data_IF_195996006405
#
_entry.id   IF_195996006405
#
_cell.length_a   1.000
_cell.length_b   1.000
_cell.length_c   1.000
_cell.angle_alpha   90.00
_cell.angle_beta   90.00
_cell.angle_gamma   90.00
#
_symmetry.space_group_name_H-M   'P 1'
#
loop_
_entity.id
_entity.type
_entity.pdbx_description
1 polymer ?
#
# COMPACT_ATOMS: atom_id res chain seq x y z
N UNK A 1 55.98 -0.49 -15.98
CA UNK A 1 55.17 -1.52 -14.92
C UNK A 1 55.76 -1.79 -13.69
N UNK A 2 55.52 -1.68 -12.91
CA UNK A 2 56.10 -1.88 -11.31
C UNK A 2 56.13 -3.52 -11.93
N UNK A 3 57.34 -3.74 -10.54
CA UNK A 3 57.20 -5.60 -10.50
C UNK A 3 55.98 -6.24 -10.03
N UNK A 4 55.61 -6.95 -10.08
CA UNK A 4 54.60 -7.47 -10.16
C UNK A 4 55.35 -8.54 -8.31
N UNK A 5 54.88 -8.37 -7.01
CA UNK A 5 55.23 -8.88 -6.31
C UNK A 5 54.06 -10.16 -5.97
N UNK A 6 54.57 -11.71 -6.57
CA UNK A 6 53.76 -12.99 -6.45
C UNK A 6 53.76 -13.52 -4.85
N UNK A 7 52.78 -13.84 -4.73
CA UNK A 7 52.86 -14.15 -3.31
C UNK A 7 53.27 -15.96 -4.06
N UNK A 8 53.39 -17.22 -2.89
CA UNK A 8 53.33 -18.55 -3.39
C UNK A 8 52.08 -18.99 -4.01
N UNK A 9 50.67 -18.51 -4.32
CA UNK A 9 49.72 -19.15 -4.60
C UNK A 9 50.03 -18.47 -6.05
N UNK A 10 50.71 -17.90 -6.75
CA UNK A 10 50.38 -16.57 -8.27
C UNK A 10 49.74 -15.46 -7.96
N UNK A 11 49.38 -15.33 -6.85
CA UNK A 11 48.31 -13.89 -6.19
C UNK A 11 49.42 -12.88 -6.28
N UNK A 12 48.65 -11.80 -6.56
CA UNK A 12 49.57 -10.37 -6.43
C UNK A 12 49.01 -9.42 -6.15
N UNK A 13 49.41 -8.11 -5.13
CA UNK A 13 48.43 -6.92 -4.98
C UNK A 13 48.26 -6.28 -6.29
N UNK A 14 47.40 -5.65 -6.57
CA UNK A 14 47.12 -4.45 -7.41
C UNK A 14 46.68 -3.32 -6.77
N UNK A 15 46.01 -2.82 -5.93
CA UNK A 15 45.91 -2.15 -5.20
C UNK A 15 44.99 -2.45 -3.65
N UNK A 16 45.38 -1.67 -2.62
CA UNK A 16 45.13 -1.82 -1.32
C UNK A 16 45.70 -1.45 -0.52
N UNK A 17 45.78 -0.98 0.89
CA UNK A 17 46.59 -0.60 1.53
C UNK A 17 46.47 -1.70 2.74
N UNK A 18 47.65 -1.99 3.82
CA UNK A 18 47.68 -3.06 4.58
C UNK A 18 45.66 -3.24 5.44
N UNK A 19 45.48 -1.42 6.18
CA UNK A 19 43.72 -1.37 6.35
C UNK A 19 42.83 -1.19 5.73
N UNK A 20 42.88 -1.57 4.32
CA UNK A 20 42.14 -1.41 3.32
C UNK A 20 41.33 -2.78 3.24
N UNK A 21 39.99 -2.80 3.09
CA UNK A 21 39.02 -3.82 3.03
C UNK A 21 37.80 -3.65 1.95
N UNK A 22 37.84 -4.51 1.27
CA UNK A 22 38.62 -5.02 0.26
C UNK A 22 39.74 -4.93 -0.28
N UNK A 23 40.79 -5.95 -0.93
CA UNK A 23 42.01 -5.25 -1.50
C UNK A 23 41.67 -6.55 -2.91
N UNK A 24 42.01 -4.88 -3.88
CA UNK A 24 41.94 -6.08 -5.02
C UNK A 24 43.48 -6.63 -5.68
N UNK A 25 43.05 -7.91 -5.87
CA UNK A 25 44.27 -8.84 -6.10
C UNK A 25 43.94 -9.06 -7.46
N UNK A 26 45.38 -9.62 -8.14
CA UNK A 26 45.36 -10.65 -9.54
C UNK A 26 45.58 -12.16 -9.10
N UNK A 27 45.36 -12.50 -10.13
CA UNK A 27 46.03 -14.63 -10.20
C UNK A 27 45.90 -14.31 -11.31
N UNK A 28 47.76 -14.72 -11.52
CA UNK A 28 48.46 -15.20 -12.95
C UNK A 28 47.40 -16.56 -13.77
N UNK A 29 46.94 -16.87 -14.64
CA UNK A 29 46.44 -17.63 -15.37
C UNK A 29 48.01 -18.11 -16.09
N UNK A 30 47.56 -19.42 -16.56
CA UNK A 30 48.20 -20.73 -17.65
C UNK A 30 48.21 -20.03 -19.03
N UNK A 31 46.83 -19.09 -19.16
CA UNK A 31 46.73 -18.60 -20.59
C UNK A 31 47.22 -17.16 -21.02
N UNK A 32 48.56 -16.45 -20.37
CA UNK A 32 48.72 -15.06 -20.22
C UNK A 32 48.09 -14.09 -19.66
N UNK A 33 47.07 -14.41 -18.54
CA UNK A 33 45.93 -13.73 -18.42
C UNK A 33 46.03 -13.48 -16.97
N UNK A 34 45.69 -12.30 -16.16
CA UNK A 34 45.34 -12.61 -15.26
C UNK A 34 43.92 -12.36 -14.61
N UNK A 35 43.65 -12.84 -13.70
CA UNK A 35 42.44 -13.34 -12.87
C UNK A 35 42.25 -12.19 -11.77
N UNK A 36 41.36 -11.15 -12.23
CA UNK A 36 40.99 -10.36 -11.19
C UNK A 36 39.59 -10.76 -10.09
N UNK A 37 40.31 -10.31 -8.62
CA UNK A 37 39.02 -10.14 -7.39
C UNK A 37 39.27 -9.76 -6.58
N UNK A 38 38.56 -9.48 -5.50
CA UNK A 38 38.70 -8.84 -3.98
C UNK A 38 38.63 -9.49 -2.92
N UNK A 39 39.85 -9.57 -2.35
CA UNK A 39 40.05 -10.12 -1.16
C UNK A 39 39.28 -9.26 0.25
N UNK A 40 38.93 -9.74 1.10
CA UNK A 40 37.91 -9.25 1.87
C UNK A 40 38.80 -10.21 3.00
N UNK A 41 38.93 -9.77 4.30
CA UNK A 41 39.23 -9.89 5.49
C UNK A 41 38.42 -9.89 6.69
N UNK A 42 38.06 -11.14 7.20
CA UNK A 42 36.96 -10.70 8.17
C UNK A 42 37.59 -11.15 9.76
N UNK A 43 38.56 -10.69 9.96
CA UNK A 43 39.55 -11.29 11.40
C UNK A 43 39.86 -12.57 11.16
N UNK A 44 40.21 -12.78 12.99
CA UNK A 44 40.32 -14.33 13.62
C UNK A 44 39.56 -14.71 13.52
N UNK A 45 39.36 -16.31 13.48
CA UNK A 45 38.64 -16.99 13.69
C UNK A 45 39.21 -18.16 14.37
N UNK A 46 38.74 -18.80 15.61
CA UNK A 46 39.27 -19.82 16.20
C UNK A 46 39.34 -20.82 15.34
N UNK A 47 39.94 -22.39 15.00
CA UNK A 47 39.84 -22.90 14.68
C UNK A 47 40.24 -24.16 15.10
N UNK A 48 39.56 -25.67 15.70
CA UNK A 48 40.25 -26.54 15.68
C UNK A 48 40.46 -27.81 14.94
N UNK A 49 41.93 -28.03 14.86
CA UNK A 49 42.47 -29.04 13.88
C UNK A 49 41.63 -30.37 14.43
N UNK A 50 41.61 -31.15 13.43
CA UNK A 50 41.60 -32.33 13.35
C UNK A 50 41.73 -33.51 14.39
N UNK A 51 43.15 -33.08 15.08
CA UNK A 51 43.77 -33.12 16.54
C UNK A 51 43.60 -32.93 17.54
N UNK A 52 42.11 -31.97 17.85
CA UNK A 52 42.14 -31.30 18.84
C UNK A 52 42.59 -29.85 19.32
N UNK A 53 43.42 -29.55 18.54
CA UNK A 53 44.57 -28.55 18.87
C UNK A 53 43.69 -27.03 17.65
N UNK A 54 43.03 -26.14 19.12
CA UNK A 54 42.33 -24.95 18.78
C UNK A 54 43.39 -23.65 18.36
N UNK A 55 43.53 -22.90 16.74
CA UNK A 55 44.26 -22.09 16.45
C UNK A 55 43.39 -21.06 16.72
N UNK A 56 44.39 -19.51 16.17
CA UNK A 56 43.47 -18.25 15.64
C UNK A 56 43.94 -18.98 13.97
N UNK A 57 43.00 -18.50 13.09
CA UNK A 57 43.04 -18.25 11.36
C UNK A 57 42.45 -16.93 10.81
N UNK A 58 43.23 -16.69 9.94
CA UNK A 58 42.37 -15.11 9.23
C UNK A 58 41.40 -15.53 8.55
N UNK A 59 40.10 -14.81 8.50
CA UNK A 59 39.30 -15.33 8.13
C UNK A 59 39.41 -14.55 6.24
N UNK A 60 39.22 -14.89 5.34
CA UNK A 60 39.35 -14.03 4.71
C UNK A 60 38.27 -14.95 3.34
N UNK A 61 37.57 -13.98 2.55
CA UNK A 61 36.76 -14.42 1.51
C UNK A 61 37.00 -13.86 0.17
N UNK A 62 37.08 -14.25 -1.20
CA UNK A 62 37.51 -13.30 -2.47
C UNK A 62 35.93 -13.54 -2.77
N UNK A 63 35.71 -12.57 -3.60
CA UNK A 63 34.88 -12.11 -5.13
C UNK A 63 35.43 -12.30 -5.85
N UNK A 64 35.18 -13.20 -7.06
CA UNK A 64 35.76 -13.11 -8.50
C UNK A 64 34.98 -12.08 -9.35
N UNK A 65 35.55 -11.30 -9.67
CA UNK A 65 35.09 -10.32 -10.41
C UNK A 65 34.59 -10.17 -12.34
N UNK A 66 35.23 -11.55 -12.48
CA UNK A 66 35.18 -11.82 -14.02
C UNK A 66 35.83 -10.81 -15.01
N UNK A 67 36.98 -10.62 -14.83
CA UNK A 67 37.66 -9.30 -15.25
C UNK A 67 38.87 -9.72 -15.56
N UNK A 68 39.92 -9.78 -16.63
CA UNK A 68 40.85 -10.00 -17.24
C UNK A 68 41.82 -8.88 -17.71
N UNK A 69 43.10 -9.41 -16.83
CA UNK A 69 44.15 -8.22 -17.79
C UNK A 69 45.36 -9.32 -18.89
N UNK A 70 45.79 -8.69 -19.55
CA UNK A 70 46.45 -9.08 -20.18
C UNK A 70 47.92 -9.34 -19.14
N UNK A 71 48.68 -10.24 -19.11
CA UNK A 71 50.65 -10.51 -18.50
C UNK A 71 51.52 -9.54 -19.00
N UNK A 72 51.02 -9.76 -20.66
CA UNK A 72 52.32 -8.93 -21.35
C UNK A 72 51.67 -8.38 -22.61
N UNK A 73 50.66 -7.23 -22.67
CA UNK A 73 49.90 -6.17 -23.47
C UNK A 73 51.31 -6.75 -24.74
N UNK A 74 51.09 -6.71 -25.61
CA UNK A 74 51.66 -6.28 -27.37
C UNK A 74 51.49 -5.13 -27.80
N UNK A 75 50.27 -5.17 -27.87
CA UNK A 75 49.16 -4.45 -28.75
C UNK A 75 49.18 -3.04 -27.72
N UNK A 76 48.64 -1.96 -28.90
CA UNK A 76 48.44 -0.54 -28.32
C UNK A 76 46.62 -0.64 -27.84
N UNK A 77 46.04 -1.49 -28.23
CA UNK A 77 44.70 -2.11 -27.94
C UNK A 77 44.71 -2.52 -26.69
N UNK A 78 45.71 -3.44 -26.70
CA UNK A 78 45.62 -4.91 -25.14
C UNK A 78 46.13 -4.12 -23.72
N UNK A 79 47.35 -3.15 -24.22
CA UNK A 79 47.19 -1.74 -23.18
C UNK A 79 46.42 -0.60 -23.21
N UNK A 80 45.14 -0.48 -23.95
CA UNK A 80 43.90 0.09 -23.26
C UNK A 80 43.32 -0.51 -22.82
N UNK A 81 42.80 -2.18 -23.10
CA UNK A 81 41.68 -3.04 -22.83
C UNK A 81 41.92 -3.21 -20.95
N UNK A 82 43.45 -3.23 -20.69
CA UNK A 82 44.26 -3.23 -19.53
C UNK A 82 43.79 -1.90 -18.54
N UNK A 83 44.35 -1.35 -18.97
CA UNK A 83 43.81 0.00 -18.43
C UNK A 83 42.04 0.30 -18.08
N UNK A 84 41.41 0.25 -19.00
CA UNK A 84 39.76 0.22 -18.97
C UNK A 84 39.57 -0.84 -17.86
N UNK A 85 39.91 -2.18 -17.92
CA UNK A 85 39.46 -3.09 -17.65
C UNK A 85 39.70 -2.52 -15.45
N UNK A 86 41.11 -2.26 -15.29
CA UNK A 86 41.59 -1.93 -14.06
C UNK A 86 40.77 -0.72 -13.31
N UNK A 87 40.83 0.41 -14.25
CA UNK A 87 39.38 0.94 -13.92
C UNK A 87 38.02 1.00 -13.58
N UNK A 88 37.67 0.29 -14.28
CA UNK A 88 36.28 -0.49 -13.70
C UNK A 88 36.76 -1.50 -12.25
N UNK A 89 37.61 -2.02 -12.28
CA UNK A 89 38.00 -3.11 -11.55
C UNK A 89 38.19 -2.50 -9.77
N UNK A 90 38.96 -1.00 -10.13
CA UNK A 90 38.98 -0.11 -8.86
C UNK A 90 37.62 0.41 -8.51
N UNK A 91 36.70 0.74 -9.33
CA UNK A 91 35.35 1.35 -9.29
C UNK A 91 34.54 0.15 -8.05
N UNK A 92 34.78 -1.20 -8.51
CA UNK A 92 33.91 -2.00 -8.21
C UNK A 92 34.72 -2.33 -6.87
N UNK A 93 35.92 -2.23 -6.28
CA UNK A 93 36.55 -2.14 -5.29
C UNK A 93 35.89 -1.24 -4.47
N UNK A 94 35.98 -0.07 -4.83
CA UNK A 94 35.63 1.34 -4.10
C UNK A 94 34.21 1.11 -3.08
N UNK A 95 33.03 0.76 -4.31
CA UNK A 95 31.87 0.70 -4.63
C UNK A 95 31.17 -0.74 -3.11
N UNK A 96 32.27 -1.57 -3.17
CA UNK A 96 32.23 -2.43 -2.09
C UNK A 96 32.87 -2.73 -1.02
N UNK A 97 33.97 -1.69 -0.92
CA UNK A 97 34.01 -1.10 0.32
C UNK A 97 32.96 0.09 1.22
N UNK A 98 32.30 1.13 0.26
CA UNK A 98 31.84 1.57 0.96
C UNK A 98 30.32 0.77 1.41
N UNK A 99 29.74 -0.24 0.47
CA UNK A 99 28.73 -1.20 1.12
C UNK A 99 29.43 -1.80 2.63
N UNK A 100 30.80 -2.36 2.44
CA UNK A 100 30.71 -2.53 4.05
C UNK A 100 31.08 -1.50 5.18
N UNK A 101 31.51 -0.55 4.78
CA UNK A 101 31.35 0.82 5.45
C UNK A 101 29.77 1.28 6.40
N UNK A 102 29.04 1.15 4.92
CA UNK A 102 27.42 1.21 5.33
C UNK A 102 26.86 0.30 5.78
N UNK A 103 27.45 -0.95 5.72
CA UNK A 103 26.65 -1.91 7.08
C UNK A 103 26.79 -1.50 8.84
N UNK A 104 26.59 -1.13 9.67
CA UNK A 104 26.88 -1.03 10.53
C UNK A 104 27.10 -2.29 11.67
N UNK A 105 26.63 -3.60 10.90
CA UNK A 105 27.19 -4.73 11.71
C UNK A 105 28.50 -5.66 10.55
N UNK A 106 29.48 -4.96 11.66
CA UNK A 106 30.46 -5.68 10.78
C UNK A 106 30.46 -6.84 9.85
N UNK A 107 31.67 -6.35 8.87
CA UNK A 107 32.42 -7.19 8.23
C UNK A 107 31.97 -8.46 8.12
N UNK A 108 30.38 -8.82 7.72
CA UNK A 108 29.49 -9.76 7.16
C UNK A 108 29.23 -9.25 5.89
N UNK A 109 29.58 -9.55 5.10
CA UNK A 109 29.17 -10.30 3.69
C UNK A 109 27.81 -10.74 3.94
N UNK A 110 26.88 -10.77 4.19
CA UNK A 110 25.55 -12.04 3.94
C UNK A 110 25.88 -12.81 2.46
N UNK A 111 25.62 -13.77 2.40
CA UNK A 111 25.90 -14.31 1.52
C UNK A 111 24.35 -14.11 1.11
N UNK A 112 23.84 -13.73 -0.58
CA UNK A 112 22.83 -13.41 -0.95
C UNK A 112 22.03 -14.92 -0.98
N UNK A 113 21.60 -15.43 0.26
CA UNK A 113 20.56 -16.26 0.19
C UNK A 113 19.94 -16.19 -1.32
N UNK A 114 19.57 -17.36 -2.06
CA UNK A 114 18.79 -17.17 -3.43
C UNK A 114 17.57 -16.87 -2.67
N UNK A 115 17.11 -15.98 -2.18
CA UNK A 115 16.03 -15.37 -1.69
C UNK A 115 14.83 -15.19 -2.72
N UNK A 116 13.67 -16.22 -2.66
CA UNK A 116 12.56 -15.99 -3.37
C UNK A 116 11.82 -14.84 -3.11
N UNK A 117 11.57 -13.67 -3.29
CA UNK A 117 10.89 -12.32 -2.76
C UNK A 117 9.52 -12.87 -2.78
N UNK A 118 8.37 -13.74 -3.63
CA UNK A 118 7.20 -14.13 -3.21
C UNK A 118 7.20 -14.59 -1.93
N UNK A 119 8.29 -15.64 -1.37
CA UNK A 119 7.96 -16.06 0.05
C UNK A 119 8.54 -15.41 0.87
N UNK A 120 9.83 -14.56 0.90
CA UNK A 120 9.92 -13.60 1.65
C UNK A 120 8.67 -12.84 1.72
N UNK A 121 7.75 -12.37 0.81
CA UNK A 121 6.95 -11.19 1.00
C UNK A 121 5.32 -12.07 1.59
N UNK A 122 5.09 -13.11 1.29
CA UNK A 122 4.30 -14.14 2.03
C UNK A 122 4.67 -14.46 3.68
N UNK A 123 6.02 -14.52 3.86
CA UNK A 123 6.24 -14.44 5.34
C UNK A 123 5.88 -13.35 6.09
N UNK A 124 6.40 -12.01 5.64
CA UNK A 124 6.17 -10.35 5.90
C UNK A 124 4.45 -10.57 6.09
N UNK A 125 3.53 -11.17 5.30
CA UNK A 125 1.98 -11.06 5.44
C UNK A 125 1.79 -12.05 6.73
N UNK A 126 2.00 -13.52 6.58
CA UNK A 126 1.83 -13.71 7.98
C UNK A 126 2.00 -13.51 9.22
N UNK A 127 3.81 -12.67 9.51
CA UNK A 127 3.67 -11.99 10.29
C UNK A 127 3.35 -10.66 10.38
N UNK A 128 2.64 -9.87 10.11
CA UNK A 128 1.82 -8.97 9.81
C UNK A 128 0.61 -9.26 10.66
N UNK A 129 0.64 -8.01 11.63
CA UNK A 129 -0.67 -8.07 12.37
C UNK A 129 -1.63 -6.65 12.62
N UNK A 130 -1.49 -5.63 12.00
CA UNK A 130 -2.24 -4.63 11.48
C UNK A 130 -3.85 -4.80 11.18
N UNK A 131 -4.51 -4.11 11.20
CA UNK A 131 -5.92 -3.67 11.05
C UNK A 131 -5.97 -4.06 8.83
N UNK A 132 -4.92 -3.86 8.41
CA UNK A 132 -4.99 -3.94 6.91
C UNK A 132 -4.00 -4.88 6.57
N UNK A 133 -4.00 -5.58 7.15
CA UNK A 133 -3.48 -7.18 7.13
C UNK A 133 -4.13 -7.95 5.74
N UNK A 134 -5.62 -7.95 5.69
CA UNK A 134 -6.09 -8.20 4.43
C UNK A 134 -5.54 -7.39 2.90
N UNK A 135 -5.47 -6.11 3.24
CA UNK A 135 -4.92 -5.72 1.98
C UNK A 135 -3.49 -5.70 1.33
N UNK A 136 -2.77 -6.26 2.73
CA UNK A 136 -1.52 -6.55 2.22
C UNK A 136 -1.72 -8.56 1.35
N UNK A 137 -2.17 -9.11 2.15
CA UNK A 137 -2.69 -10.53 1.02
C UNK A 137 -2.77 -9.97 0.05
N UNK A 138 -4.19 -9.12 -0.08
CA UNK A 138 -4.26 -8.65 -1.48
C UNK A 138 -3.29 -8.03 -2.34
N UNK A 139 -2.53 -6.87 -2.12
CA UNK A 139 -1.86 -6.90 -2.66
C UNK A 139 -0.83 -8.07 -3.53
N UNK A 140 0.12 -9.23 -2.56
CA UNK A 140 0.29 -10.11 -2.71
C UNK A 140 0.10 -10.96 -3.94
N UNK A 141 -1.48 -11.25 -3.82
CA UNK A 141 -1.44 -12.26 -4.83
C UNK A 141 -2.19 -11.42 -6.28
N UNK A 142 -2.57 -10.14 -6.13
CA UNK A 142 -2.62 -9.17 -7.22
C UNK A 142 -1.02 -8.97 -7.89
N UNK A 143 -0.12 -8.75 -7.28
CA UNK A 143 1.70 -9.16 -7.61
C UNK A 143 1.94 -10.18 -8.35
N UNK A 144 1.39 -11.74 -7.48
CA UNK A 144 1.38 -12.59 -8.19
C UNK A 144 0.42 -12.96 -9.64
N UNK A 145 -0.49 -12.47 -9.48
CA UNK A 145 -1.18 -12.33 -10.76
C UNK A 145 -0.76 -11.98 -12.29
N UNK A 146 -0.08 -10.50 -11.92
CA UNK A 146 0.43 -10.06 -12.67
C UNK A 146 1.75 -10.51 -13.48
N UNK A 147 2.17 -11.16 -12.51
CA UNK A 147 3.35 -12.07 -12.80
C UNK A 147 3.55 -12.99 -13.72
N UNK A 148 2.19 -13.33 -13.54
CA UNK A 148 1.62 -14.79 -14.66
C UNK A 148 0.77 -14.54 -15.50
N UNK A 149 -0.18 -13.45 -15.55
CA UNK A 149 -0.47 -13.12 -16.23
C UNK A 149 -0.89 -11.11 -16.03
N UNK A 150 -0.28 -10.42 -17.24
CA UNK A 150 0.22 -9.40 -17.10
C UNK A 150 -0.95 -8.70 -17.81
N UNK A 151 -1.24 -9.70 -18.87
CA UNK A 151 -2.76 -8.93 -19.57
C UNK A 151 -4.41 -9.05 -19.05
N UNK A 152 -4.45 -9.88 -17.83
CA UNK A 152 -5.07 -10.58 -17.16
C UNK A 152 -6.30 -11.04 -17.85
N UNK A 153 -5.71 -12.42 -18.45
CA UNK A 153 -6.72 -12.90 -19.33
C UNK A 153 -7.40 -13.97 -18.59
N UNK A 154 -6.92 -14.59 -17.02
CA UNK A 154 -7.12 -15.61 -16.40
C UNK A 154 -8.83 -14.97 -15.80
N UNK A 155 -8.48 -13.37 -15.41
CA UNK A 155 -9.72 -13.08 -14.61
C UNK A 155 -10.85 -13.24 -15.52
N UNK A 156 -12.24 -14.10 -14.77
CA UNK A 156 -13.32 -14.56 -14.95
C UNK A 156 -14.10 -13.48 -15.57
N UNK A 157 -14.46 -13.33 -16.63
CA UNK A 157 -15.81 -12.35 -17.52
C UNK A 157 -17.29 -12.62 -17.23
N UNK A 158 -17.80 -11.69 -17.10
CA UNK A 158 -19.12 -11.88 -16.53
C UNK A 158 -20.20 -13.10 -17.50
N UNK A 159 -19.44 -12.88 -18.88
CA UNK A 159 -19.84 -13.49 -19.88
C UNK A 159 -19.49 -14.70 -20.36
N UNK A 160 -18.57 -15.30 -19.04
CA UNK A 160 -17.73 -16.72 -19.27
C UNK A 160 -18.89 -17.56 -18.94
N UNK A 161 -18.46 -18.78 -19.26
CA UNK A 161 -19.18 -20.18 -18.58
C UNK A 161 -18.38 -20.69 -17.36
N UNK A 162 -19.09 -21.77 -16.69
CA UNK A 162 -18.08 -22.12 -15.32
C UNK A 162 -17.37 -23.28 -16.03
N UNK A 163 -17.50 -24.04 -17.24
CA UNK A 163 -15.94 -24.38 -17.93
C UNK A 163 -14.86 -23.58 -18.19
N UNK A 164 -14.97 -22.38 -18.99
CA UNK A 164 -13.89 -21.24 -18.93
C UNK A 164 -13.61 -21.00 -17.82
N UNK A 165 -14.29 -20.55 -16.84
CA UNK A 165 -13.72 -20.19 -15.11
C UNK A 165 -12.89 -21.37 -14.53
N UNK A 166 -13.48 -22.52 -14.96
CA UNK A 166 -12.37 -23.60 -14.19
C UNK A 166 -11.34 -23.92 -15.25
N UNK A 167 -11.52 -23.98 -16.25
CA UNK A 167 -9.83 -23.75 -17.31
C UNK A 167 -8.75 -22.61 -17.13
N UNK A 168 -9.34 -21.91 -16.67
CA UNK A 168 -8.41 -20.39 -16.36
C UNK A 168 -8.07 -20.58 -15.02
N UNK A 169 -8.90 -21.28 -14.07
CA UNK A 169 -8.22 -21.23 -12.43
C UNK A 169 -7.18 -22.46 -12.57
N UNK A 170 -7.10 -23.98 -13.39
CA UNK A 170 -6.20 -24.36 -13.53
C UNK A 170 -5.20 -24.08 -14.32
N UNK A 171 -5.37 -23.20 -15.46
CA UNK A 171 -3.72 -22.69 -15.84
C UNK A 171 -3.27 -21.96 -14.89
N UNK A 172 -3.72 -20.84 -14.33
CA UNK A 172 -3.52 -20.29 -13.02
C UNK A 172 -2.61 -20.59 -12.09
N UNK A 173 -3.60 -21.91 -11.81
CA UNK A 173 -2.74 -22.38 -10.88
C UNK A 173 -1.29 -23.51 -11.14
N UNK A 174 -1.75 -23.73 -12.36
CA UNK A 174 -0.56 -24.41 -13.01
C UNK A 174 0.77 -23.12 -13.10
N UNK A 175 0.77 -22.00 -13.63
CA UNK A 175 1.94 -20.92 -13.39
C UNK A 175 2.30 -20.70 -12.27
N UNK A 176 1.57 -20.34 -11.62
CA UNK A 176 1.82 -19.91 -9.72
C UNK A 176 2.81 -21.25 -9.58
N UNK A 177 2.69 -22.80 -9.68
CA UNK A 177 3.22 -23.23 -9.21
C UNK A 177 4.79 -23.28 -9.84
N UNK A 178 5.81 -23.38 -8.47
CA UNK A 178 7.16 -23.31 -8.52
C UNK A 178 7.29 -21.53 -8.89
N UNK A 179 6.32 -20.54 -9.33
CA UNK A 179 6.97 -19.31 -9.57
C UNK A 179 8.02 -18.58 -8.53
N UNK A 180 8.64 -18.42 -8.85
CA UNK A 180 9.89 -17.66 -7.67
C UNK A 180 10.52 -16.27 -8.63
N UNK A 181 10.28 -15.17 -8.00
CA UNK A 181 11.39 -14.11 -8.40
C UNK A 181 12.52 -13.95 -7.60
N UNK A 182 13.81 -13.32 -7.80
CA UNK A 182 14.72 -12.83 -6.85
C UNK A 182 15.00 -11.25 -6.75
N UNK A 183 14.64 -11.06 -6.04
CA UNK A 183 15.12 -9.67 -5.53
C UNK A 183 15.72 -8.40 -6.46
N UNK A 184 17.05 -9.35 -7.05
CA UNK A 184 17.21 -8.50 -8.40
C UNK A 184 16.38 -7.87 -9.48
N UNK A 185 15.38 -8.92 -9.62
CA UNK A 185 14.61 -8.87 -10.86
C UNK A 185 13.16 -8.10 -10.84
N UNK A 186 13.53 -7.14 -9.32
CA UNK A 186 12.49 -6.09 -9.11
C UNK A 186 12.95 -4.73 -9.86
N UNK A 187 12.56 -4.77 -11.27
CA UNK A 187 13.19 -3.44 -11.81
C UNK A 187 11.79 -2.66 -11.85
N UNK A 188 12.20 -1.19 -11.98
CA UNK A 188 11.44 -0.30 -12.15
C UNK A 188 10.73 -0.29 -13.28
N UNK A 189 10.70 -0.60 -14.11
CA UNK A 189 9.78 -0.93 -15.32
C UNK A 189 9.01 -2.15 -15.03
N UNK A 190 9.12 -3.65 -14.20
CA UNK A 190 8.55 -4.28 -13.77
C UNK A 190 7.14 -3.70 -13.08
N UNK A 191 7.86 -2.54 -12.10
CA UNK A 191 7.14 -2.07 -11.20
C UNK A 191 5.92 -0.97 -11.81
N UNK A 192 6.35 -0.49 -12.66
CA UNK A 192 5.48 0.50 -13.81
C UNK A 192 4.08 -0.36 -14.60
N UNK A 193 4.60 -1.74 -15.12
CA UNK A 193 3.79 -2.48 -15.69
C UNK A 193 2.87 -3.06 -14.73
N UNK A 194 3.02 -3.23 -13.34
CA UNK A 194 2.40 -3.37 -12.48
C UNK A 194 1.26 -2.48 -11.79
N UNK A 195 1.78 -1.32 -12.24
CA UNK A 195 0.85 0.02 -11.88
C UNK A 195 0.01 -0.07 -12.67
N UNK A 196 0.41 -0.09 -14.16
CA UNK A 196 -0.37 0.00 -15.48
C UNK A 196 -1.37 -1.58 -14.93
N UNK A 197 -0.75 -2.70 -14.89
CA UNK A 197 -2.02 -3.88 -14.88
C UNK A 197 -2.82 -3.69 -13.48
N UNK A 198 -2.73 -2.60 -12.16
CA UNK A 198 -3.38 -2.53 -11.41
C UNK A 198 -4.63 -1.28 -11.97
N UNK A 199 -4.47 -0.41 -12.60
CA UNK A 199 -5.19 0.72 -12.89
C UNK A 199 -6.11 -0.03 -14.10
N UNK A 200 -5.80 -0.66 -14.92
CA UNK A 200 -6.68 -1.33 -15.78
C UNK A 200 -7.72 -2.53 -15.23
N UNK A 201 -7.24 -3.16 -14.30
CA UNK A 201 -8.13 -3.94 -13.26
C UNK A 201 -9.18 -3.38 -12.26
N UNK A 202 -8.47 -2.50 -11.53
CA UNK A 202 -8.78 -1.73 -10.55
C UNK A 202 -9.92 -0.05 -10.70
N UNK A 203 -10.69 0.23 -10.72
CA UNK A 203 -11.44 1.86 -11.28
C UNK A 203 -11.23 2.02 -9.55
N UNK A 204 -11.24 3.78 -9.85
CA UNK A 204 -10.60 4.57 -8.64
C UNK A 204 -10.26 4.10 -7.66
N UNK A 205 -9.90 4.50 -6.51
CA UNK A 205 -9.02 4.16 -5.15
C UNK A 205 -8.36 2.63 -5.35
N UNK A 206 -9.18 1.96 -5.76
CA UNK A 206 -8.73 0.43 -5.48
C UNK A 206 -7.08 0.18 -6.06
N UNK A 207 -6.67 0.81 -7.20
CA UNK A 207 -4.75 0.51 -7.76
C UNK A 207 -4.35 1.42 -6.64
N UNK A 208 -4.54 2.28 -6.28
CA UNK A 208 -3.91 3.14 -5.24
C UNK A 208 -4.03 2.50 -4.19
N UNK A 209 -4.76 2.53 -3.35
CA UNK A 209 -5.01 1.17 -2.35
C UNK A 209 -3.79 0.22 -1.82
N UNK A 210 -4.20 -0.50 -3.16
CA UNK A 210 -3.43 -2.05 -3.47
C UNK A 210 -1.53 -1.47 -3.57
N UNK A 211 -1.04 -0.48 -4.52
CA UNK A 211 -0.09 -0.24 -4.68
C UNK A 211 0.75 0.41 -3.60
N UNK A 212 -0.11 1.22 -2.63
CA UNK A 212 0.32 1.99 -1.36
C UNK A 212 0.81 0.61 -0.66
N UNK A 213 0.00 -0.84 -0.25
CA UNK A 213 0.24 -1.94 -0.07
C UNK A 213 1.56 -2.65 -0.44
N UNK A 214 1.60 -3.22 -1.47
CA UNK A 214 2.99 -2.98 -2.32
C UNK A 214 4.36 -2.48 -1.83
N UNK A 215 3.87 -1.23 -2.21
CA UNK A 215 5.25 0.05 -1.56
C UNK A 215 5.24 -0.37 -0.17
N UNK A 216 5.07 -0.72 0.64
CA UNK A 216 4.83 -0.70 2.55
C UNK A 216 5.29 -2.29 2.64
N UNK A 217 5.26 -2.93 1.22
CA UNK A 217 5.72 -4.61 1.62
C UNK A 217 7.71 -4.24 1.19
N UNK A 218 7.73 -3.63 0.03
CA UNK A 218 9.01 -3.21 -0.64
C UNK A 218 9.61 -2.91 0.04
N UNK A 219 9.21 -1.08 0.98
CA UNK A 219 10.03 -0.98 1.82
C UNK A 219 10.70 -1.77 2.80
N UNK A 220 9.83 -2.22 3.72
CA UNK A 220 10.23 -3.85 4.80
C UNK A 220 11.26 -4.41 4.12
N UNK A 221 10.84 -5.15 2.88
CA UNK A 221 11.91 -5.31 2.16
C UNK A 221 13.71 -5.15 1.68
N UNK A 222 13.13 -4.11 2.07
CA UNK A 222 14.88 -2.74 1.52
C UNK A 222 15.05 -2.41 3.49
N UNK A 223 14.31 -2.55 4.44
CA UNK A 223 14.44 -2.51 5.74
C UNK A 223 15.63 -3.42 6.07
N UNK A 224 14.91 -5.17 5.55
CA UNK A 224 15.43 -6.39 5.93
C UNK A 224 16.60 -6.58 4.90
N UNK A 225 17.69 -5.79 4.24
CA UNK A 225 18.32 -5.63 3.16
C UNK A 225 18.05 -7.39 2.34
N UNK A 226 16.67 -7.26 2.07
CA UNK A 226 16.07 -8.45 0.84
C UNK A 226 16.96 -7.58 -0.20
N UNK A 227 15.85 -6.23 -0.30
CA UNK A 227 15.98 -5.89 -1.64
C UNK A 227 16.65 -4.40 -1.48
N UNK A 228 17.92 -4.50 -2.34
CA UNK A 228 19.35 -3.35 -1.87
C UNK A 228 18.58 -1.76 -2.83
N UNK A 229 17.87 -1.96 -3.26
CA UNK A 229 17.13 -0.68 -3.48
C UNK A 229 15.94 -0.10 -4.02
N UNK A 230 15.12 0.36 -3.53
CA UNK A 230 13.72 0.37 -3.89
C UNK A 230 13.12 0.55 -5.02
N UNK A 231 12.44 -0.21 -5.76
CA UNK A 231 12.33 0.35 -7.38
C UNK A 231 11.00 0.87 -7.16
N UNK A 232 10.50 1.00 -6.26
CA UNK A 232 9.09 1.89 -5.77
C UNK A 232 9.29 3.37 -6.24
N UNK A 233 10.79 3.72 -6.13
CA UNK A 233 10.68 4.89 -5.88
C UNK A 233 10.59 6.15 -7.45
N UNK A 234 9.65 6.89 -6.95
CA UNK A 234 9.02 7.64 -7.77
C UNK A 234 8.10 7.41 -8.79
N UNK A 235 7.30 6.18 -8.19
CA UNK A 235 6.29 5.75 -8.85
C UNK A 235 5.01 5.87 -8.40
N UNK A 236 4.11 6.43 -8.91
CA UNK A 236 2.57 7.11 -8.14
C UNK A 236 1.55 6.94 -8.91
N UNK A 237 0.50 6.25 -8.18
CA UNK A 237 -0.64 5.99 -9.02
C UNK A 237 -1.34 7.02 -8.64
N UNK A 238 -1.60 8.03 -9.72
CA UNK A 238 -2.59 9.32 -9.49
C UNK A 238 -4.08 9.06 -9.23
N UNK A 239 -4.55 9.67 -8.50
CA UNK A 239 -6.15 9.37 -8.42
C UNK A 239 -7.08 10.83 -7.74
N UNK A 240 -7.83 10.76 -8.97
CA UNK A 240 -8.18 12.07 -8.85
C UNK A 240 -9.13 12.00 -7.50
N UNK A 241 -9.54 12.74 -5.94
CA UNK A 241 -9.98 12.43 -4.71
C UNK A 241 -10.61 13.94 -4.94
N UNK A 242 -10.91 14.66 -5.84
CA UNK A 242 -11.69 15.87 -5.65
C UNK A 242 -13.08 15.79 -6.12
N UNK A 243 -13.58 14.50 -6.48
CA UNK A 243 -14.80 14.63 -7.37
C UNK A 243 -15.76 14.17 -6.09
N UNK A 244 -16.95 13.99 -5.77
CA UNK A 244 -17.85 13.01 -5.60
C UNK A 244 -17.88 11.91 -6.50
N UNK A 245 -18.04 10.94 -6.09
CA UNK A 245 -17.72 9.72 -6.77
C UNK A 245 -19.19 8.88 -6.37
N UNK A 246 -20.05 9.32 -5.66
CA UNK A 246 -21.05 8.60 -5.01
C UNK A 246 -22.49 9.19 -4.78
N UNK A 247 -23.30 8.34 -5.44
CA UNK A 247 -24.49 9.17 -5.41
C UNK A 247 -24.83 9.97 -4.24
N UNK A 248 -25.74 10.85 -4.42
CA UNK A 248 -26.33 11.81 -3.02
C UNK A 248 -28.04 11.69 -3.58
N UNK A 249 -28.96 11.61 -2.58
CA UNK A 249 -29.88 11.88 -2.50
C UNK A 249 -30.58 13.92 -2.58
N UNK A 250 -31.24 14.18 -3.06
CA UNK A 250 -31.77 15.52 -3.43
C UNK A 250 -32.83 15.50 -1.82
N UNK A 251 -33.33 16.59 -1.33
CA UNK A 251 -34.27 16.70 -0.29
C UNK A 251 -35.48 16.32 -0.51
N UNK A 252 -36.05 16.16 -2.06
CA UNK A 252 -36.68 15.99 -2.27
C UNK A 252 -36.74 14.05 -2.68
N UNK A 253 -36.01 13.89 -3.13
CA UNK A 253 -35.73 12.15 -3.39
C UNK A 253 -35.83 11.75 -1.56
N UNK A 254 -35.37 12.56 -0.77
CA UNK A 254 -35.17 12.07 0.58
C UNK A 254 -36.52 11.65 0.78
N UNK A 255 -37.85 12.87 0.85
CA UNK A 255 -38.71 13.10 1.16
C UNK A 255 -39.20 11.84 0.37
N UNK A 256 -39.29 11.42 -0.77
CA UNK A 256 -40.37 10.36 -1.95
C UNK A 256 -39.72 9.41 -1.15
N UNK A 257 -38.30 9.07 -0.70
CA UNK A 257 -38.26 7.72 -0.11
C UNK A 257 -38.78 7.61 0.96
N UNK A 258 -38.76 8.51 2.18
CA UNK A 258 -39.62 7.98 3.18
C UNK A 258 -41.15 8.65 3.42
N UNK A 259 -41.91 8.76 2.49
CA UNK A 259 -43.14 8.57 2.10
C UNK A 259 -43.33 6.56 1.18
N UNK A 260 -42.25 6.48 0.61
CA UNK A 260 -42.33 5.12 -0.31
C UNK A 260 -42.82 3.82 0.72
N UNK A 261 -43.93 3.68 0.86
CA UNK A 261 -43.59 2.36 1.45
C UNK A 261 -42.79 1.39 1.37
N UNK A 262 -42.46 0.81 2.88
CA UNK A 262 -41.14 -0.26 3.25
C UNK A 262 -42.15 -1.63 3.59
N UNK A 263 -41.64 -2.75 2.81
CA UNK A 263 -42.19 -3.93 3.41
C UNK A 263 -41.30 -4.97 3.59
N UNK A 264 -41.47 -5.89 4.26
CA UNK A 264 -40.69 -7.53 4.37
C UNK A 264 -39.81 -7.64 4.88
N UNK A 265 -39.29 -6.66 5.34
CA UNK A 265 -37.69 -6.36 5.80
C UNK A 265 -37.76 -5.67 7.14
N UNK A 266 -36.57 -5.86 8.06
CA UNK A 266 -36.48 -4.86 9.66
C UNK A 266 -36.53 -3.64 9.59
N UNK A 267 -37.77 -3.06 10.17
CA UNK A 267 -38.57 -1.54 10.87
C UNK A 267 -37.12 -1.16 11.65
N UNK A 268 -36.02 -1.39 11.24
CA UNK A 268 -34.70 -0.90 12.02
C UNK A 268 -34.00 -0.22 10.81
N UNK A 269 -33.98 -0.61 10.15
CA UNK A 269 -33.06 -0.63 8.73
C UNK A 269 -33.70 0.47 8.27
N UNK A 270 -35.03 1.05 8.20
CA UNK A 270 -35.85 2.43 7.41
C UNK A 270 -35.46 3.34 8.33
N UNK A 271 -35.57 3.29 9.56
CA UNK A 271 -35.38 4.33 11.14
C UNK A 271 -34.12 4.90 10.75
N UNK A 272 -33.12 3.74 11.10
CA UNK A 272 -31.80 3.97 11.18
C UNK A 272 -30.78 4.33 9.81
N UNK A 273 -31.99 4.20 8.54
CA UNK A 273 -31.08 4.93 7.23
C UNK A 273 -31.44 6.32 7.04
N UNK A 274 -33.45 6.78 7.87
CA UNK A 274 -33.54 7.80 8.19
C UNK A 274 -32.71 9.02 8.74
N UNK A 275 -32.17 8.31 9.94
CA UNK A 275 -31.42 8.77 10.98
C UNK A 275 -30.19 9.15 10.49
N UNK A 276 -29.54 8.37 9.56
CA UNK A 276 -28.42 8.70 9.07
C UNK A 276 -28.42 9.83 7.76
N UNK A 277 -29.30 10.00 7.29
CA UNK A 277 -30.01 11.22 6.10
C UNK A 277 -29.66 12.38 6.96
N UNK A 278 -30.33 12.56 8.03
CA UNK A 278 -30.14 13.60 9.04
C UNK A 278 -29.23 13.86 10.24
N UNK A 279 -28.45 12.98 10.03
CA UNK A 279 -27.18 13.12 11.14
C UNK A 279 -25.52 12.77 10.45
N UNK A 280 -25.61 12.20 9.46
CA UNK A 280 -24.73 12.01 8.41
C UNK A 280 -24.24 10.69 9.28
N UNK A 281 -24.32 9.65 10.28
CA UNK A 281 -23.66 9.23 11.04
C UNK A 281 -23.31 7.84 9.77
N UNK A 282 -21.89 6.89 10.05
CA UNK A 282 -21.37 6.03 9.82
C UNK A 282 -22.40 4.66 9.66
N UNK A 283 -22.56 3.57 8.72
CA UNK A 283 -23.16 2.17 9.31
C UNK A 283 -22.70 1.93 10.91
N UNK A 284 -21.02 1.66 10.41
CA UNK A 284 -20.11 1.40 11.80
C UNK A 284 -20.39 2.65 13.26
N UNK A 285 -21.06 3.18 13.20
CA UNK A 285 -21.27 4.32 14.18
C UNK A 285 -22.74 3.90 14.62
N UNK A 286 -23.64 4.03 13.65
CA UNK A 286 -25.18 3.74 14.01
C UNK A 286 -25.46 2.39 14.64
N UNK A 287 -24.86 1.08 13.83
CA UNK A 287 -25.21 0.20 14.64
C UNK A 287 -24.77 -0.31 16.00
N UNK A 288 -23.89 0.25 16.17
CA UNK A 288 -23.39 0.22 17.39
C UNK A 288 -24.11 1.41 18.72
N UNK A 289 -25.21 2.50 18.52
CA UNK A 289 -25.45 3.14 19.24
C UNK A 289 -26.36 2.66 19.89
N UNK A 290 -26.16 2.85 21.70
CA UNK A 290 -27.23 2.87 22.51
C UNK A 290 -28.07 3.69 23.18
N UNK A 291 -28.73 3.88 23.99
CA UNK A 291 -30.01 4.69 24.33
C UNK A 291 -29.03 5.60 25.60
N UNK A 292 -27.66 5.02 26.56
CA UNK A 292 -26.65 5.45 26.89
C UNK A 292 -26.11 6.62 26.51
N UNK A 293 -26.17 6.45 24.61
CA UNK A 293 -25.12 7.80 23.65
C UNK A 293 -26.45 9.04 24.10
N UNK A 294 -27.79 8.79 24.53
CA UNK A 294 -28.69 9.76 24.21
C UNK A 294 -29.37 11.14 25.54
N UNK A 295 -28.76 12.39 25.32
CA UNK A 295 -28.73 13.17 26.32
C UNK A 295 -30.50 13.65 25.92
N UNK A 296 -31.35 13.01 27.11
CA UNK A 296 -32.48 13.67 25.89
C UNK A 296 -32.95 14.97 26.87
N UNK A 297 -32.61 15.43 27.95
CA UNK A 297 -32.78 16.60 28.37
C UNK A 297 -32.07 17.86 27.91
N UNK A 298 -30.81 17.74 27.20
CA UNK A 298 -29.84 18.11 26.62
C UNK A 298 -30.47 18.32 25.18
N UNK A 299 -31.28 17.47 24.77
CA UNK A 299 -31.52 17.09 22.94
C UNK A 299 -30.17 16.59 22.05
N UNK A 300 -29.11 15.82 22.69
CA UNK A 300 -27.50 15.61 22.16
C UNK A 300 -27.66 14.26 22.08
N UNK A 301 -27.05 13.44 20.72
CA UNK A 301 -26.39 12.48 20.85
C UNK A 301 -24.95 12.81 21.25
N UNK A 302 -24.13 11.83 21.92
CA UNK A 302 -23.15 11.76 22.05
C UNK A 302 -22.14 10.42 22.05
N UNK A 303 -21.04 10.08 20.94
CA UNK A 303 -20.46 8.77 20.81
C UNK A 303 -19.04 8.76 20.38
N UNK A 304 -18.34 7.76 20.88
CA UNK A 304 -17.05 7.77 19.70
C UNK A 304 -17.39 7.50 18.16
N UNK A 305 -16.20 7.42 17.43
CA UNK A 305 -16.72 7.33 16.26
C UNK A 305 -16.20 5.62 16.07
N UNK A 306 -16.37 4.66 15.61
CA UNK A 306 -15.49 3.40 15.59
C UNK A 306 -14.32 3.43 14.92
N UNK A 307 -14.27 4.21 13.82
CA UNK A 307 -13.39 4.01 12.68
C UNK A 307 -12.08 4.83 13.40
N UNK A 308 -12.41 5.54 14.18
CA UNK A 308 -11.27 7.22 14.74
C UNK A 308 -11.16 7.21 15.95
N UNK A 309 -11.29 5.87 16.83
CA UNK A 309 -11.20 5.17 17.83
C UNK A 309 -9.60 5.27 18.16
N UNK A 310 -8.60 5.91 19.29
CA UNK A 310 -7.77 5.44 19.88
C UNK A 310 -6.66 6.24 18.80
N UNK A 311 -7.50 6.56 17.66
CA UNK A 311 -6.36 7.39 16.24
C UNK A 311 -6.51 8.88 16.53
N UNK A 312 -7.79 9.54 17.26
CA UNK A 312 -7.55 10.76 17.05
C UNK A 312 -8.33 11.35 18.18
N UNK A 313 -7.69 12.52 18.73
CA UNK A 313 -8.63 13.21 19.51
C UNK A 313 -10.00 14.15 19.21
N UNK A 314 -10.64 13.98 18.04
CA UNK A 314 -11.75 14.46 17.56
C UNK A 314 -12.10 13.01 16.94
N UNK A 315 -11.90 11.88 17.92
CA UNK A 315 -13.16 10.46 17.51
C UNK A 315 -14.43 11.01 18.41
N UNK A 316 -15.11 11.66 19.17
CA UNK A 316 -15.84 12.21 20.19
C UNK A 316 -16.61 12.99 18.98
N UNK A 317 -18.28 12.54 19.08
CA UNK A 317 -19.07 13.53 18.22
C UNK A 317 -20.31 13.84 19.00
N UNK A 318 -20.77 14.82 18.73
CA UNK A 318 -21.71 15.63 19.84
C UNK A 318 -22.53 15.78 18.59
N UNK A 319 -24.03 15.59 18.22
CA UNK A 319 -25.08 15.79 17.24
C UNK A 319 -26.22 16.17 18.60
N UNK A 320 -26.45 17.57 17.84
CA UNK A 320 -28.23 18.43 18.22
C UNK A 320 -29.06 16.76 17.87
N UNK A 321 -29.90 16.89 18.55
CA UNK A 321 -31.36 16.32 18.11
C UNK A 321 -32.88 17.42 18.04
N UNK A 322 -33.36 17.16 17.22
CA UNK A 322 -34.69 17.44 16.81
C UNK A 322 -35.93 16.72 17.12
N UNK A 323 -36.94 17.36 17.19
CA UNK A 323 -37.84 15.91 17.25
C UNK A 323 -38.08 15.01 16.43
N UNK A 324 -37.85 15.10 15.64
CA UNK A 324 -38.05 13.72 14.39
C UNK A 324 -36.82 13.39 14.34
N UNK A 325 -35.72 13.66 14.98
CA UNK A 325 -34.85 12.66 15.46
C UNK A 325 -34.75 11.71 17.03
N UNK A 326 -35.80 12.33 17.64
CA UNK A 326 -36.06 11.70 19.08
C UNK A 326 -37.28 10.93 18.81
N UNK A 327 -37.81 10.94 18.08
CA UNK A 327 -39.18 10.81 17.69
C UNK A 327 -38.02 8.86 16.93
N UNK A 328 -37.33 8.84 16.19
CA UNK A 328 -36.82 8.00 15.33
C UNK A 328 -35.96 7.15 16.42
N UNK A 329 -35.27 7.64 17.15
CA UNK A 329 -34.67 7.02 18.06
C UNK A 329 -36.03 6.66 19.21
N UNK A 330 -36.54 6.99 19.48
CA UNK A 330 -37.90 6.32 20.83
C UNK A 330 -37.18 6.46 21.71
N UNK A 331 -37.37 5.65 22.74
CA UNK A 331 -37.01 5.73 24.43
C UNK A 331 -36.71 3.53 24.14
N UNK A 332 -35.79 3.25 25.58
CA UNK A 332 -35.57 2.52 25.87
C UNK A 332 -34.87 1.80 26.86
N UNK A 333 -34.29 0.53 27.29
CA UNK A 333 -33.56 0.46 28.38
C UNK A 333 -31.81 1.52 28.02
N UNK A 334 -30.99 1.52 29.15
CA UNK A 334 -29.83 2.78 28.53
C UNK A 334 -28.75 1.49 27.66
N UNK A 335 -28.85 0.37 28.49
CA UNK A 335 -28.00 -0.20 27.63
C UNK A 335 -28.61 -1.32 26.15
N UNK A 336 -29.36 -1.10 25.82
CA UNK A 336 -30.05 -1.62 24.93
C UNK A 336 -29.70 -0.77 22.94
N UNK A 337 -29.29 -1.43 22.53
CA UNK A 337 -29.39 -0.80 21.11
C UNK A 337 -30.75 -0.09 20.19
N UNK A 338 -30.34 1.35 19.94
CA UNK A 338 -31.14 2.51 19.15
C UNK A 338 -31.68 1.54 18.65
N UNK A 339 -31.20 0.73 17.41
CA UNK A 339 -31.47 0.09 16.26
C UNK A 339 -30.63 -0.91 15.82
N UNK A 340 -31.08 -1.86 16.55
CA UNK A 340 -30.71 -3.42 16.01
C UNK A 340 -30.83 -3.52 14.24
N UNK A 341 -29.47 -3.40 13.77
CA UNK A 341 -29.74 -3.97 12.48
C UNK A 341 -29.29 -5.21 12.24
N UNK A 342 -29.65 -5.82 11.18
CA UNK A 342 -28.73 -7.10 10.73
C UNK A 342 -27.62 -6.92 10.08
N UNK A 343 -27.28 -7.53 9.22
CA UNK A 343 -26.00 -7.76 8.49
C UNK A 343 -25.82 -6.89 7.52
N UNK A 344 -24.45 -6.01 7.64
CA UNK A 344 -24.71 -4.56 6.27
C UNK A 344 -25.13 -5.30 5.09
N UNK A 345 -24.77 -6.36 4.78
CA UNK A 345 -25.21 -6.82 3.54
C UNK A 345 -26.71 -7.51 3.22
N UNK A 346 -27.80 -7.07 4.53
CA UNK A 346 -29.13 -7.44 4.14
C UNK A 346 -29.35 -5.96 4.01
N UNK A 347 -28.53 -5.04 5.06
CA UNK A 347 -29.22 -3.49 5.12
C UNK A 347 -29.09 -3.24 3.74
N UNK A 348 -27.76 -3.53 2.32
CA UNK A 348 -27.59 -3.20 1.73
C UNK A 348 -28.82 -3.38 0.46
N UNK A 349 -29.01 -4.75 0.75
CA UNK A 349 -30.40 -4.87 -0.11
C UNK A 349 -31.47 -4.45 0.22
N UNK A 350 -32.08 -4.49 1.39
CA UNK A 350 -33.05 -3.68 2.26
C UNK A 350 -33.09 -2.29 1.03
N UNK A 351 -32.08 -1.33 1.44
CA UNK A 351 -32.02 -0.08 0.78
C UNK A 351 -31.91 -0.18 -0.35
N UNK A 352 -31.47 -1.24 -1.54
CA UNK A 352 -31.59 -1.34 -2.95
C UNK A 352 -32.80 -1.49 -3.43
N UNK A 353 -34.11 -2.49 -2.70
CA UNK A 353 -35.51 -2.45 -2.61
C UNK A 353 -36.11 -1.38 -2.63
N UNK A 354 -35.80 -0.79 -1.50
CA UNK A 354 -36.95 0.17 -1.20
C UNK A 354 -36.34 1.22 -2.19
N UNK A 355 -35.24 1.82 -2.27
CA UNK A 355 -34.67 2.65 -3.23
C UNK A 355 -35.63 2.78 -4.44
N UNK A 356 -35.83 0.94 -5.11
CA UNK A 356 -36.06 1.17 -6.84
C UNK A 356 -37.65 1.14 -6.39
N UNK A 357 -38.52 0.83 -5.27
CA UNK A 357 -39.99 1.15 -5.02
C UNK A 357 -40.23 2.37 -5.07
N UNK A 358 -39.15 3.33 -4.44
CA UNK A 358 -39.38 4.76 -4.28
C UNK A 358 -38.54 5.80 -6.06
N UNK A 359 -38.92 4.34 -6.57
CA UNK A 359 -38.54 5.26 -8.47
C UNK A 359 -37.33 5.99 -8.74
N UNK A 360 -36.21 5.88 -7.41
CA UNK A 360 -34.92 6.09 -7.36
C UNK A 360 -33.93 5.51 -7.82
N UNK A 361 -33.47 5.79 -9.77
CA UNK A 361 -32.86 5.50 -10.12
C UNK A 361 -30.68 5.75 -10.01
N UNK A 362 -30.71 5.26 -8.71
CA UNK A 362 -29.50 5.67 -8.04
C UNK A 362 -28.41 4.88 -7.35
N UNK A 363 -27.03 3.97 -7.36
CA UNK A 363 -27.05 3.45 -6.51
C UNK A 363 -26.89 3.69 -4.85
N UNK A 364 -27.51 3.86 -4.19
CA UNK A 364 -27.81 3.79 -2.83
C UNK A 364 -27.34 3.19 -2.18
N UNK A 365 -26.30 3.55 -1.52
CA UNK A 365 -25.51 2.73 -0.35
C UNK A 365 -25.76 3.17 1.18
N UNK A 366 -25.48 2.59 2.18
CA UNK A 366 -25.60 3.58 3.35
C UNK A 366 -24.52 4.30 3.83
N UNK A 367 -23.00 4.32 3.09
CA UNK A 367 -22.55 5.32 2.95
C UNK A 367 -23.18 6.89 2.47
N UNK A 368 -24.13 6.40 1.27
CA UNK A 368 -24.55 8.07 0.37
C UNK A 368 -25.67 8.47 1.47
N UNK A 369 -25.94 7.97 2.41
CA UNK A 369 -26.84 9.20 3.50
C UNK A 369 -25.95 9.80 4.16
N UNK A 370 -24.56 9.34 4.49
CA UNK A 370 -23.63 10.82 5.01
C UNK A 370 -23.72 11.30 4.06
N UNK A 371 -23.61 10.88 2.98
CA UNK A 371 -23.27 12.09 1.79
C UNK A 371 -24.09 13.05 1.56
N UNK A 372 -25.70 12.46 1.09
CA UNK A 372 -26.67 13.31 1.33
C UNK A 372 -26.93 14.21 2.22
N UNK A 373 -26.17 13.53 3.78
CA UNK A 373 -26.45 14.68 4.63
C UNK A 373 -25.34 15.84 4.32
N UNK A 374 -23.99 15.91 3.93
CA UNK A 374 -23.28 17.05 3.68
C UNK A 374 -23.37 17.80 2.70
N UNK A 375 -24.21 17.17 1.76
CA UNK A 375 -24.53 17.94 0.57
C UNK A 375 -25.78 18.59 0.86
N UNK A 376 -26.52 18.36 1.45
CA UNK A 376 -28.15 19.16 1.67
C UNK A 376 -27.63 19.82 2.65
N UNK A 377 -26.68 19.77 3.84
CA UNK A 377 -26.76 20.79 4.86
C UNK A 377 -25.86 21.92 4.70
N UNK A 378 -24.93 21.91 3.36
CA UNK A 378 -24.08 22.51 2.59
C UNK A 378 -24.96 23.46 1.86
N UNK A 379 -25.81 22.69 0.76
CA UNK A 379 -27.03 23.67 0.08
C UNK A 379 -28.08 24.63 0.72
N UNK A 380 -28.46 24.01 2.22
CA UNK A 380 -29.21 24.97 3.38
C UNK A 380 -27.96 25.95 3.67
N UNK A 381 -26.96 26.55 3.31
CA UNK A 381 -26.11 27.53 4.00
C UNK A 381 -25.01 27.19 5.12
N UNK A 382 -24.65 26.00 5.10
CA UNK A 382 -24.18 25.41 6.36
C UNK A 382 -22.95 25.44 6.51
N UNK A 383 -21.94 26.61 7.19
CA UNK A 383 -20.46 25.60 7.33
C UNK A 383 -19.76 25.29 7.18
N UNK A 384 -18.42 24.83 6.04
CA UNK A 384 -17.84 23.75 5.54
C UNK A 384 -17.00 23.13 7.63
N UNK A 385 -16.97 24.01 8.22
CA UNK A 385 -16.22 24.06 9.35
C UNK A 385 -16.87 22.66 10.46
N UNK A 386 -18.79 23.86 10.32
CA UNK A 386 -19.52 22.83 11.01
C UNK A 386 -19.81 21.40 10.78
N UNK A 387 -20.39 21.20 9.08
CA UNK A 387 -20.25 20.41 8.68
C UNK A 387 -19.45 18.86 8.75
N UNK A 388 -18.41 19.90 8.92
CA UNK A 388 -16.79 18.48 9.04
C UNK A 388 -17.02 17.95 10.44
N UNK A 389 -16.98 19.10 11.61
CA UNK A 389 -17.52 18.96 13.08
C UNK A 389 -18.77 17.36 13.16
N UNK A 390 -19.77 17.91 12.91
CA UNK A 390 -21.29 16.94 12.52
C UNK A 390 -20.58 15.91 12.32
N UNK A 391 -19.68 15.93 10.91
CA UNK A 391 -19.37 14.42 10.63
C UNK A 391 -18.17 13.73 11.24
N UNK A 392 -17.71 14.18 12.26
CA UNK A 392 -16.78 14.14 13.05
C UNK A 392 -15.36 13.65 12.00
N UNK A 393 -14.96 14.70 11.57
CA UNK A 393 -13.31 15.11 10.54
C UNK A 393 -13.10 15.35 11.06
N UNK A 394 -11.67 15.09 10.88
CA UNK A 394 -9.80 15.50 11.98
C UNK A 394 -9.89 16.93 11.02
N UNK A 395 -10.07 17.14 9.96
CA UNK A 395 -10.06 18.40 9.43
C UNK A 395 -10.65 18.88 7.92
N UNK A 396 -10.51 19.60 7.10
CA UNK A 396 -11.29 20.19 5.84
C UNK A 396 -11.10 19.25 4.84
N UNK A 397 -9.86 18.67 4.70
CA UNK A 397 -9.83 17.74 3.52
C UNK A 397 -10.87 17.40 3.02
N UNK A 398 -11.05 16.18 3.90
CA UNK A 398 -12.17 15.35 3.92
C UNK A 398 -13.98 15.43 3.37
N UNK A 399 -14.19 16.95 3.59
CA UNK A 399 -15.22 17.22 3.57
C UNK A 399 -15.13 18.54 2.38
N UNK A 400 -14.19 19.46 2.01
CA UNK A 400 -14.01 19.65 1.32
C UNK A 400 -14.49 19.24 -0.56
N UNK A 401 -14.58 18.07 -0.61
CA UNK A 401 -15.19 16.82 -1.93
C UNK A 401 -16.47 17.48 -2.44
N UNK A 402 -17.44 17.70 -0.55
CA UNK A 402 -18.80 18.18 -0.82
C UNK A 402 -18.82 19.54 -1.64
N UNK A 403 -18.28 20.50 -0.97
CA UNK A 403 -18.33 22.45 -1.12
C UNK A 403 -18.27 22.20 -2.91
N UNK A 404 -17.68 21.34 -3.44
CA UNK A 404 -17.49 21.10 -5.13
C UNK A 404 -18.54 20.14 -5.70
N UNK A 405 -19.58 19.39 -5.09
CA UNK A 405 -20.59 19.28 -5.45
C UNK A 405 -21.57 20.31 -5.18
N UNK A 406 -21.48 21.69 -4.82
CA UNK A 406 -22.41 22.86 -4.29
C UNK A 406 -22.25 24.06 -5.79
N UNK A 407 -23.06 23.76 -6.29
CA UNK A 407 -22.87 25.01 -7.40
C UNK A 407 -23.53 26.30 -6.68
N UNK A 408 -24.69 26.01 -6.30
CA UNK A 408 -25.98 26.75 -5.66
C UNK A 408 -25.13 27.81 -4.73
N UNK A 409 -24.11 27.26 -3.81
CA UNK A 409 -23.77 27.92 -2.92
C UNK A 409 -22.61 29.29 -3.77
N UNK A 410 -22.18 29.16 -4.46
CA UNK A 410 -21.27 30.07 -5.67
C UNK A 410 -21.85 30.98 -6.55
N UNK A 411 -23.25 30.62 -6.44
CA UNK A 411 -24.34 31.59 -7.45
C UNK A 411 -24.68 32.32 -6.38
N UNK A 412 -25.32 31.62 -5.03
CA UNK A 412 -25.79 32.57 -3.85
C UNK A 412 -24.75 33.71 -3.23
N UNK A 413 -22.91 33.52 -3.36
CA UNK A 413 -22.18 33.79 -3.10
C UNK A 413 -21.46 35.35 -4.02
N UNK A 414 -21.79 34.99 -5.37
CA UNK A 414 -22.13 36.07 -6.09
C UNK A 414 -23.93 37.16 -6.12
N UNK A 415 -24.79 36.38 -6.05
CA UNK A 415 -25.58 36.95 -5.82
C UNK A 415 -25.79 38.09 -4.55
N UNK A 416 -25.08 37.87 -3.28
CA UNK A 416 -24.88 38.04 -2.38
C UNK A 416 -24.24 39.77 -2.16
N UNK A 417 -23.22 39.71 -3.56
CA UNK A 417 -22.88 41.27 -3.91
C UNK A 417 -23.73 42.24 -3.90
N UNK A 418 -23.31 43.35 -3.79
CA UNK A 418 -24.47 44.96 -4.10
C UNK A 418 -24.54 44.48 -5.58
N UNK A 419 -25.41 45.38 -6.24
CA UNK A 419 -25.77 45.05 -7.85
C UNK A 419 -24.34 46.14 -8.12
N UNK A 420 -23.88 46.03 -9.21
CA UNK A 420 -22.83 46.88 -9.74
C UNK A 420 -24.25 47.59 -10.93
N UNK A 421 -23.49 48.74 -10.14
CA UNK A 421 -24.17 50.32 -11.31
C UNK A 421 -23.08 50.28 -11.73
N UNK A 422 -22.91 50.28 -13.14
CA UNK A 422 -22.07 51.02 -14.52
C UNK A 422 -23.03 52.34 -14.84
#
# INVERSE_FOLDING_TARGET
MAKKNYRADNTYLIEGNSGDNPKLMGRALSDGRDSLYLEFYFGKVEVTSKNGVTYQKNERRNEILGLYLWQAPRTPLERRQNKETLEIAKRMRFERGQELLDRAEGYRLKKNKDVNFLEWMWAYYEAYTKADKRHIKRAYNCFVDYLIDPDDTFTPKPDWTKEQCEKAAKEKAKRTRGLKIKPQQLTKGMIIGFTDYLQKRFKGEGAHTLYARFKKIVKAAVEDDVVRKNPCAGIVIKVDNNTLKKDVLSIDEMQQLIATHYEGESKNIRRAFIFCLYCGLRWCDVKDLTFANVDYANRRLSFEQAKTKGHSNASGVVIPLNDGLLDLIGKGERDALIFPLPSHTMCLKALRHWTKRAGIDKHITWHCARHSFAVNILNNGANIKTVASLLGHSGLKHTEKYTRAVDSLKEAAINSLPELKL
#
